data_IF_629023762756
#
_entry.id   IF_629023762756
#
_cell.length_a   1.000
_cell.length_b   1.000
_cell.length_c   1.000
_cell.angle_alpha   90.00
_cell.angle_beta   90.00
_cell.angle_gamma   90.00
#
_symmetry.space_group_name_H-M   'P 1'
#
loop_
_entity.id
_entity.type
_entity.pdbx_description
1 polymer ?
#
# COMPACT_ATOMS: atom_id res chain seq x y z
N UNK A 1 -16.95 6.51 4.24
CA UNK A 1 -15.54 6.50 3.60
C UNK A 1 -14.70 6.46 4.20
N UNK A 2 -13.68 5.89 3.80
CA UNK A 2 -12.21 5.78 4.39
C UNK A 2 -11.72 7.07 3.77
N UNK A 3 -10.31 7.82 4.31
CA UNK A 3 -9.76 9.01 4.47
C UNK A 3 -8.72 8.62 3.77
N UNK A 4 -8.03 8.80 2.52
CA UNK A 4 -6.92 8.86 1.50
C UNK A 4 -6.01 8.75 2.45
N UNK A 5 -5.55 9.86 2.93
CA UNK A 5 -4.65 10.67 3.90
C UNK A 5 -4.38 9.59 4.91
N UNK A 6 -5.71 9.19 5.90
CA UNK A 6 -5.16 7.79 6.86
C UNK A 6 -4.52 6.59 6.02
N UNK A 7 -5.08 6.04 5.33
CA UNK A 7 -5.08 5.44 4.36
C UNK A 7 -3.00 4.85 3.68
N UNK A 8 -2.97 6.26 3.55
CA UNK A 8 -1.41 6.99 3.47
C UNK A 8 -0.88 6.57 4.52
N UNK A 9 -0.91 7.27 5.18
CA UNK A 9 -0.25 6.94 7.03
C UNK A 9 -0.05 6.21 7.38
N UNK A 10 -0.64 5.18 6.87
CA UNK A 10 -0.76 3.71 7.45
C UNK A 10 0.00 2.98 7.16
N UNK A 11 -0.03 3.29 5.59
CA UNK A 11 1.41 2.15 4.78
C UNK A 11 2.59 3.08 5.16
N UNK A 12 2.85 4.38 5.28
CA UNK A 12 4.11 4.80 5.55
C UNK A 12 4.19 4.75 7.04
N UNK A 13 4.08 4.14 7.54
CA UNK A 13 4.24 3.99 9.01
C UNK A 13 4.56 2.62 9.40
N UNK A 14 3.97 1.56 7.96
CA UNK A 14 4.43 0.23 8.27
C UNK A 14 5.61 -0.17 7.35
N UNK A 15 5.76 0.57 6.25
CA UNK A 15 7.23 0.45 5.40
C UNK A 15 7.82 1.55 5.63
N UNK A 16 8.72 1.79 6.24
CA UNK A 16 10.03 3.12 6.46
C UNK A 16 10.96 3.52 5.08
N UNK A 17 10.26 5.19 4.76
CA UNK A 17 10.38 5.85 3.58
C UNK A 17 9.68 5.56 2.30
N UNK A 18 8.38 4.65 2.71
CA UNK A 18 7.87 4.62 1.83
C UNK A 18 6.92 6.00 1.35
N UNK A 19 7.01 6.13 -0.26
CA UNK A 19 6.01 6.94 -1.08
C UNK A 19 4.89 6.31 -1.32
N UNK A 20 3.86 6.87 -0.73
CA UNK A 20 2.55 6.36 -0.81
C UNK A 20 1.45 7.41 -1.34
N UNK A 21 0.75 6.78 -2.76
CA UNK A 21 -0.17 7.04 -3.48
C UNK A 21 -1.72 6.21 -3.32
N UNK A 22 -2.53 6.76 -3.02
CA UNK A 22 -3.70 5.72 -3.07
C UNK A 22 -4.42 6.63 -4.16
N UNK A 23 -5.27 5.91 -5.26
CA UNK A 23 -6.20 6.86 -5.60
C UNK A 23 -7.36 5.97 -5.48
N UNK A 24 -8.79 6.27 -5.56
CA UNK A 24 -10.08 5.40 -5.12
C UNK A 24 -11.09 6.17 -6.70
N UNK A 25 -12.27 5.23 -7.05
CA UNK A 25 -13.00 5.11 -7.39
C UNK A 25 -14.21 4.80 -6.91
N UNK A 26 -13.81 5.32 -5.67
CA UNK A 26 -15.16 4.75 -4.23
C UNK A 26 -15.37 3.47 -4.46
N UNK A 27 -15.09 2.47 -5.02
CA UNK A 27 -14.96 1.24 -4.88
C UNK A 27 -13.63 0.60 -4.63
N UNK A 28 -12.94 0.94 -5.99
CA UNK A 28 -11.50 0.10 -5.82
C UNK A 28 -10.61 0.93 -5.29
N UNK A 29 -9.48 0.66 -4.77
CA UNK A 29 -8.75 1.47 -3.98
C UNK A 29 -7.23 0.91 -4.25
N UNK A 30 -6.41 2.24 -5.42
CA UNK A 30 -5.13 1.84 -6.00
C UNK A 30 -4.00 2.44 -4.91
N UNK A 31 -2.76 1.49 -4.20
CA UNK A 31 -1.89 1.34 -3.87
C UNK A 31 -0.72 1.58 -4.71
N UNK A 32 -0.03 2.89 -4.94
CA UNK A 32 1.23 2.77 -5.65
C UNK A 32 2.34 3.33 -3.92
N UNK A 33 3.04 2.29 -4.13
CA UNK A 33 3.89 2.31 -3.04
C UNK A 33 5.56 2.13 -3.43
N UNK A 34 6.68 3.06 -3.31
CA UNK A 34 7.84 3.25 -3.29
C UNK A 34 8.32 2.98 -2.09
N UNK A 35 9.08 2.15 -2.14
CA UNK A 35 10.14 2.02 -0.93
C UNK A 35 11.54 1.66 -1.20
N UNK A 36 12.79 1.70 -0.58
CA UNK A 36 14.02 1.35 -0.56
C UNK A 36 14.07 -0.28 0.03
N UNK A 37 12.64 -0.26 0.87
CA UNK A 37 12.77 -1.64 1.93
C UNK A 37 12.03 -3.00 0.97
N UNK A 38 11.55 -2.77 -0.02
CA UNK A 38 11.04 -3.59 -0.82
C UNK A 38 12.45 -4.06 -1.79
N UNK A 39 13.48 -3.70 -1.79
CA UNK A 39 14.96 -4.25 -2.25
C UNK A 39 15.06 -5.90 -2.01
N UNK A 40 15.44 -6.62 -2.95
CA UNK A 40 15.82 -8.03 -2.62
C UNK A 40 14.52 -8.98 -2.09
N UNK A 41 13.03 -8.26 -2.28
CA UNK A 41 11.75 -9.02 -2.30
C UNK A 41 11.03 -9.43 -3.50
N UNK A 42 10.55 -10.33 -3.58
CA UNK A 42 9.72 -10.92 -4.57
C UNK A 42 8.61 -10.27 -4.06
N UNK A 43 7.45 -9.64 -5.39
CA UNK A 43 6.32 -9.25 -5.32
C UNK A 43 5.67 -9.38 -4.04
N UNK A 44 5.78 -11.26 -4.05
CA UNK A 44 4.81 -11.74 -3.17
C UNK A 44 4.89 -10.83 -1.69
N UNK A 45 6.56 -10.99 -1.55
CA UNK A 45 6.61 -10.58 0.07
C UNK A 45 6.11 -8.86 0.12
N UNK A 46 5.97 -8.07 -0.95
CA UNK A 46 5.94 -6.71 -0.79
C UNK A 46 4.73 -6.75 -0.62
N UNK A 47 3.77 -7.08 -1.39
CA UNK A 47 2.39 -7.11 -1.32
C UNK A 47 1.85 -7.58 0.21
N UNK A 48 2.33 -8.30 0.96
CA UNK A 48 2.11 -8.80 2.39
C UNK A 48 2.18 -8.21 3.20
N UNK A 49 3.44 -7.07 2.73
CA UNK A 49 4.08 -6.21 3.83
C UNK A 49 3.14 -4.90 3.90
N UNK A 50 2.27 -4.07 2.83
CA UNK A 50 1.34 -3.66 2.31
C UNK A 50 0.00 -4.10 2.76
N UNK A 51 -0.53 -5.30 2.21
CA UNK A 51 -1.11 -5.59 3.73
C UNK A 51 -1.50 -6.03 4.79
N UNK A 52 -0.25 -6.03 5.25
CA UNK A 52 -0.40 -5.80 7.19
C UNK A 52 -0.71 -4.97 7.58
N UNK A 53 -0.16 -3.89 6.88
CA UNK A 53 -0.64 -2.42 7.22
C UNK A 53 -2.36 -2.11 6.70
N UNK A 54 -2.81 -2.84 6.53
CA UNK A 54 -4.66 -2.61 5.91
C UNK A 54 -5.12 -3.89 6.77
N UNK A 55 -4.30 -4.83 7.23
CA UNK A 55 -5.31 -6.07 7.49
C UNK A 55 -6.70 -5.47 8.44
N UNK A 56 -6.91 -5.06 9.52
CA UNK A 56 -7.65 -4.56 9.82
C UNK A 56 -8.80 -4.03 9.42
N UNK A 57 -9.20 -3.24 8.05
CA UNK A 57 -9.55 -2.39 7.31
C UNK A 57 -10.24 -3.67 6.76
N UNK A 58 -9.31 -4.38 6.20
CA UNK A 58 -10.01 -5.78 4.92
C UNK A 58 -10.91 -6.32 6.18
N UNK A 59 -10.00 -6.74 6.87
CA UNK A 59 -11.49 -8.25 7.83
C UNK A 59 -12.75 -7.46 8.04
N UNK A 60 -12.52 -5.88 8.84
CA UNK A 60 -13.79 -5.41 8.82
C UNK A 60 -15.01 -4.92 7.90
N UNK A 61 -14.70 -5.29 6.41
CA UNK A 61 -15.07 -5.11 5.11
C UNK A 61 -14.85 -3.70 5.10
N UNK A 62 -14.22 -2.24 5.44
CA UNK A 62 -14.07 -1.19 5.41
C UNK A 62 -13.23 -0.97 4.17
N UNK A 63 -12.87 -1.50 3.63
CA UNK A 63 -11.72 -2.14 2.69
C UNK A 63 -11.98 -2.60 1.85
N UNK A 64 -12.52 -2.86 0.40
CA UNK A 64 -13.05 -4.45 -0.28
C UNK A 64 -12.25 -4.69 -1.17
N UNK A 65 -12.14 -3.53 -2.35
CA UNK A 65 -11.20 -4.12 -3.87
C UNK A 65 -10.11 -3.05 -3.55
N UNK A 66 -8.83 -3.86 -3.17
CA UNK A 66 -7.75 -3.04 -3.09
C UNK A 66 -6.72 -3.66 -4.39
N UNK A 67 -5.92 -2.69 -4.78
CA UNK A 67 -4.81 -2.98 -5.91
C UNK A 67 -3.76 -2.28 -5.58
N UNK A 68 -2.60 -3.01 -5.38
CA UNK A 68 -1.31 -2.81 -4.86
C UNK A 68 -0.19 -2.94 -5.93
N UNK A 69 0.44 -1.78 -6.01
CA UNK A 69 1.68 -1.78 -7.01
C UNK A 69 2.78 -1.17 -6.17
N UNK A 70 3.95 -1.88 -6.02
CA UNK A 70 5.04 -1.96 -5.29
C UNK A 70 6.20 -1.93 -5.94
N UNK A 71 7.09 -1.10 -6.13
CA UNK A 71 8.37 -0.78 -6.95
C UNK A 71 9.29 -0.15 -5.79
N UNK A 72 11.17 -0.59 -5.98
CA UNK A 72 11.91 0.38 -5.61
C UNK A 72 11.91 1.57 -5.95
N UNK A 73 12.81 2.53 -5.23
CA UNK A 73 13.01 3.65 -5.96
C UNK A 73 13.92 3.53 -7.67
N UNK A 74 14.51 2.48 -7.87
CA UNK A 74 15.56 2.27 -8.86
C UNK A 74 14.94 1.33 -9.90
N UNK A 75 13.68 0.75 -9.71
CA UNK A 75 12.60 0.23 -10.90
C UNK A 75 12.27 1.22 -11.37
N UNK A 76 11.58 2.35 -10.61
CA UNK A 76 10.86 3.47 -11.56
C UNK A 76 11.95 4.37 -12.08
N UNK A 77 13.16 4.65 -11.88
CA UNK A 77 14.21 5.90 -11.89
C UNK A 77 14.28 5.33 -14.02
#
# INVERSE_FOLDING_TARGET
>A
MLDIQDLENRVRSAIEGADVKVETDGYYYNFSVVSTEFAEKNQVKRQQMVYAALNDLIADGSLHAVNIKTQTPSEIA
#
